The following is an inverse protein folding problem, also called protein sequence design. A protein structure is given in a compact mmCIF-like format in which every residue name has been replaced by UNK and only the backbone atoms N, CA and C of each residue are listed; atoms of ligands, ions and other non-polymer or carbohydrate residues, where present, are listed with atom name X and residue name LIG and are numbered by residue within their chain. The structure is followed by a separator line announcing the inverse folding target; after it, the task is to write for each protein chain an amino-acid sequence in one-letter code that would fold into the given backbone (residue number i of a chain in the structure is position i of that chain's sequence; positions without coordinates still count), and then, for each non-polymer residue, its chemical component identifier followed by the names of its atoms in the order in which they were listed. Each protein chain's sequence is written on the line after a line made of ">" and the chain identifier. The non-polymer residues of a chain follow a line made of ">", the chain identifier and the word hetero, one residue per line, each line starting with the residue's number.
data_IF_108619680415
#
_entry.id   IF_108619680415
#
_cell.length_a   1.000
_cell.length_b   1.000
_cell.length_c   1.000
_cell.angle_alpha   90.00
_cell.angle_beta   90.00
_cell.angle_gamma   90.00
#
_symmetry.space_group_name_H-M   'P 1'
#
loop_
_entity.id
_entity.type
_entity.pdbx_description
1 polymer ?
#
# COMPACT_ATOMS: atom_id res chain seq x y z
N UNK A 1 -19.70 15.26 -19.68
CA UNK A 1 -19.98 14.93 -20.25
C UNK A 1 -18.89 14.94 -21.90
N UNK A 2 -18.92 16.05 -22.71
CA UNK A 2 -17.90 15.96 -23.63
C UNK A 2 -16.77 15.19 -23.79
N UNK A 3 -16.16 15.30 -22.53
CA UNK A 3 -14.55 14.54 -22.52
C UNK A 3 -15.01 12.82 -22.31
N UNK A 4 -15.66 12.23 -21.69
CA UNK A 4 -15.88 11.13 -21.45
C UNK A 4 -16.63 10.65 -22.31
N UNK A 5 -17.31 11.10 -23.26
CA UNK A 5 -18.13 10.19 -24.28
C UNK A 5 -16.99 10.65 -25.57
N UNK A 6 -16.05 11.22 -25.91
CA UNK A 6 -14.97 11.09 -26.53
C UNK A 6 -14.04 10.50 -26.44
N UNK A 7 -13.65 10.33 -25.33
CA UNK A 7 -12.54 9.40 -25.04
C UNK A 7 -12.92 7.99 -24.47
N UNK A 8 -13.86 7.77 -23.84
CA UNK A 8 -14.46 6.97 -23.34
C UNK A 8 -13.59 6.13 -21.94
N UNK A 9 -13.00 7.13 -21.22
CA UNK A 9 -12.59 7.19 -19.50
C UNK A 9 -13.24 6.51 -18.59
N UNK A 10 -13.07 5.73 -17.65
CA UNK A 10 -14.03 4.95 -16.66
C UNK A 10 -13.73 6.44 -15.45
N UNK A 11 -13.01 7.20 -15.09
CA UNK A 11 -13.13 7.63 -14.35
C UNK A 11 -11.95 9.10 -14.19
N UNK A 12 -12.23 9.84 -13.25
CA UNK A 12 -11.13 10.90 -12.78
C UNK A 12 -10.07 11.10 -11.50
N UNK A 13 -9.23 11.83 -11.56
CA UNK A 13 -8.16 12.60 -10.72
C UNK A 13 -8.39 13.73 -11.09
N UNK A 14 -8.60 13.99 -9.54
CA UNK A 14 -9.44 16.13 -9.81
C UNK A 14 -8.07 16.34 -9.25
N UNK A 15 -7.56 17.54 -9.46
CA UNK A 15 -6.33 18.28 -9.36
C UNK A 15 -6.85 19.47 -8.26
N UNK A 16 -5.74 19.68 -7.18
CA UNK A 16 -6.31 21.39 -6.22
C UNK A 16 -7.49 21.06 -5.74
N UNK A 17 -8.11 19.71 -5.29
CA UNK A 17 -9.43 20.24 -4.78
C UNK A 17 -9.71 21.11 -3.68
N UNK A 18 -7.98 20.83 -2.93
CA UNK A 18 -8.80 21.95 -1.66
C UNK A 18 -8.52 23.56 -2.24
N UNK A 19 -8.24 23.86 -3.55
CA UNK A 19 -8.53 25.25 -3.82
C UNK A 19 -9.90 25.40 -4.45
N UNK A 20 -10.74 24.64 -4.44
CA UNK A 20 -12.03 24.39 -5.54
C UNK A 20 -13.03 24.49 -4.22
N UNK A 21 -14.12 24.96 -4.34
CA UNK A 21 -14.91 25.00 -3.58
C UNK A 21 -16.11 23.20 -3.18
N UNK A 22 -16.54 23.13 -2.34
CA UNK A 22 -16.32 21.60 -2.09
C UNK A 22 -17.95 21.30 -2.43
N UNK A 23 -18.70 22.26 -2.39
CA UNK A 23 -20.38 22.22 -2.77
C UNK A 23 -19.76 22.23 -4.47
N UNK A 24 -19.59 22.99 -5.24
CA UNK A 24 -19.28 22.53 -6.23
C UNK A 24 -18.83 21.25 -7.43
N UNK A 25 -17.57 21.17 -6.31
CA UNK A 25 -16.92 19.69 -6.59
C UNK A 25 -18.08 18.34 -6.53
N UNK A 26 -18.74 18.20 -5.12
CA UNK A 26 -19.66 17.07 -5.05
C UNK A 26 -20.84 17.41 -5.82
N UNK A 27 -21.04 18.64 -5.94
CA UNK A 27 -22.47 18.53 -7.01
C UNK A 27 -21.98 18.30 -8.39
N UNK A 28 -20.38 18.25 -9.01
CA UNK A 28 -20.13 18.27 -10.19
C UNK A 28 -20.30 16.76 -10.65
N UNK A 29 -19.48 15.92 -9.56
CA UNK A 29 -19.68 14.64 -9.64
C UNK A 29 -20.47 14.05 -9.30
N UNK A 30 -21.43 14.31 -8.63
CA UNK A 30 -22.96 13.82 -8.35
C UNK A 30 -23.98 13.46 -9.58
N UNK A 31 -23.78 15.27 -10.78
CA UNK A 31 -23.79 15.35 -11.73
C UNK A 31 -24.08 14.18 -12.49
N UNK A 32 -22.74 14.36 -12.97
CA UNK A 32 -22.44 13.02 -14.19
C UNK A 32 -22.51 11.84 -13.78
N UNK A 33 -22.10 11.28 -12.40
CA UNK A 33 -22.76 9.88 -11.99
C UNK A 33 -24.49 9.75 -12.56
N UNK A 34 -25.27 10.92 -12.07
CA UNK A 34 -26.79 10.63 -12.27
C UNK A 34 -27.26 10.84 -13.74
N UNK A 35 -26.49 11.27 -14.04
CA UNK A 35 -27.02 11.44 -15.92
C UNK A 35 -26.03 11.00 -16.97
N UNK A 36 -24.76 10.63 -16.30
CA UNK A 36 -23.99 10.49 -17.51
C UNK A 36 -23.32 9.30 -17.54
N UNK A 37 -23.04 8.94 -16.23
CA UNK A 37 -22.27 7.71 -15.96
C UNK A 37 -22.23 7.08 -14.25
N UNK A 38 -22.99 6.54 -14.06
CA UNK A 38 -23.24 6.01 -12.71
C UNK A 38 -22.12 5.35 -11.62
N UNK A 39 -20.98 4.58 -12.61
CA UNK A 39 -19.71 3.87 -12.63
C UNK A 39 -18.86 4.97 -12.81
N UNK A 40 -19.10 6.01 -12.39
CA UNK A 40 -17.75 6.78 -12.83
C UNK A 40 -16.80 6.81 -11.25
N UNK A 41 -15.65 6.14 -11.13
CA UNK A 41 -14.58 6.21 -10.05
C UNK A 41 -13.94 7.68 -10.63
N UNK A 42 -13.44 8.09 -8.80
CA UNK A 42 -13.21 9.78 -8.76
C UNK A 42 -12.37 9.57 -7.52
N UNK A 43 -10.77 9.63 -7.63
CA UNK A 43 -10.13 10.34 -6.40
C UNK A 43 -9.54 11.80 -6.73
N UNK A 44 -9.32 12.61 -5.66
CA UNK A 44 -9.10 13.92 -5.61
C UNK A 44 -7.83 13.90 -4.76
N UNK A 45 -6.59 15.30 -5.74
CA UNK A 45 -5.51 15.56 -4.47
C UNK A 45 -5.71 16.65 -3.72
N UNK A 46 -6.48 16.28 -2.31
CA UNK A 46 -6.43 17.23 -0.91
C UNK A 46 -5.26 17.32 -0.48
N UNK A 47 -4.17 18.11 -0.76
CA UNK A 47 -2.93 18.12 -0.27
C UNK A 47 -3.15 18.72 1.17
N UNK A 48 -3.16 18.01 2.41
CA UNK A 48 -3.00 18.48 3.80
C UNK A 48 -2.57 17.55 4.47
N UNK A 49 -1.65 16.85 5.11
CA UNK A 49 -1.00 15.88 5.83
C UNK A 49 -1.48 15.85 7.20
N UNK A 50 -2.88 16.10 7.61
CA UNK A 50 -3.77 16.24 8.48
C UNK A 50 -4.78 15.20 8.61
N UNK A 51 -5.28 14.50 9.39
CA UNK A 51 -6.82 13.29 8.98
C UNK A 51 -7.88 14.32 9.21
N UNK A 52 -7.93 15.33 10.59
CA UNK A 52 -9.40 16.02 10.68
C UNK A 52 -9.40 16.81 9.39
N UNK A 53 -8.70 17.47 8.63
CA UNK A 53 -9.09 17.94 7.11
C UNK A 53 -9.40 17.22 6.01
N UNK A 54 -8.54 15.89 6.02
CA UNK A 54 -9.38 14.76 4.57
C UNK A 54 -10.42 14.72 5.51
N UNK A 55 -11.19 13.92 6.53
CA UNK A 55 -11.89 13.68 7.11
C UNK A 55 -13.11 14.93 6.77
N UNK A 56 -13.03 15.81 6.99
CA UNK A 56 -14.07 17.11 6.84
C UNK A 56 -14.57 17.65 5.60
N UNK A 57 -13.19 16.93 4.62
CA UNK A 57 -13.74 17.55 3.49
C UNK A 57 -14.11 16.24 2.78
N UNK A 58 -13.76 14.83 2.94
CA UNK A 58 -14.96 14.01 2.60
C UNK A 58 -16.38 14.13 3.29
N UNK A 59 -16.32 14.35 4.07
CA UNK A 59 -17.61 14.82 4.70
C UNK A 59 -18.52 16.00 3.69
N UNK A 60 -18.02 17.15 3.77
CA UNK A 60 -18.28 18.40 2.70
C UNK A 60 -18.50 17.61 1.83
N UNK A 61 -17.95 17.02 0.88
CA UNK A 61 -17.73 16.12 -0.04
C UNK A 61 -18.87 15.15 -0.24
N UNK A 62 -19.70 14.63 0.51
CA UNK A 62 -20.28 13.85 0.76
C UNK A 62 -20.59 12.15 0.45
N UNK A 63 -18.83 12.27 0.81
CA UNK A 63 -18.55 10.98 0.23
C UNK A 63 -18.57 10.56 -1.43
N UNK A 64 -18.57 11.49 -2.05
CA UNK A 64 -18.91 11.36 -3.54
C UNK A 64 -17.22 10.98 -4.27
N UNK A 65 -16.04 10.65 -3.33
CA UNK A 65 -14.99 10.60 -3.83
C UNK A 65 -13.97 10.17 -3.16
N UNK A 66 -12.83 9.19 -3.30
CA UNK A 66 -12.17 9.20 -2.67
C UNK A 66 -10.94 10.31 -2.43
N UNK A 67 -9.61 10.14 -1.60
CA UNK A 67 -8.65 11.03 -1.52
C UNK A 67 -7.46 10.57 -1.73
N UNK A 68 -6.06 11.12 -2.11
CA UNK A 68 -4.76 10.37 -2.27
C UNK A 68 -4.62 11.02 -0.84
N UNK A 69 -4.05 9.62 -0.25
CA UNK A 69 -3.33 9.76 1.51
C UNK A 69 -2.35 10.62 1.90
N UNK A 70 -2.23 11.61 2.08
CA UNK A 70 -1.15 12.19 1.85
C UNK A 70 -0.14 11.62 3.07
N UNK A 71 -1.00 11.87 4.61
CA UNK A 71 -0.45 11.22 5.75
C UNK A 71 0.43 10.31 5.62
N UNK A 72 -0.26 9.03 5.06
CA UNK A 72 0.56 7.73 5.06
C UNK A 72 1.94 8.11 3.96
N UNK A 73 1.66 9.10 2.68
CA UNK A 73 3.19 9.29 2.34
C UNK A 73 4.08 10.24 3.25
N UNK A 74 3.99 10.73 3.95
CA UNK A 74 4.48 11.98 4.94
C UNK A 74 5.06 10.46 6.10
N UNK A 75 4.55 10.03 6.11
CA UNK A 75 4.91 8.60 7.44
C UNK A 75 5.65 7.64 6.97
N UNK A 76 6.07 7.15 5.39
CA UNK A 76 6.61 6.80 4.53
C UNK A 76 7.65 7.91 4.42
N UNK A 77 7.80 8.75 4.05
CA UNK A 77 9.01 9.70 3.95
C UNK A 77 9.65 9.93 5.27
N UNK A 78 9.11 10.12 6.12
CA UNK A 78 10.03 10.07 7.94
C UNK A 78 10.25 8.58 8.26
N UNK A 79 9.92 7.54 7.73
CA UNK A 79 10.48 6.66 8.24
C UNK A 79 11.40 6.47 7.48
N UNK A 80 11.90 6.86 6.07
CA UNK A 80 12.53 6.00 5.37
C UNK A 80 14.04 7.52 5.71
N UNK A 81 14.02 8.87 6.48
CA UNK A 81 15.03 9.54 7.02
C UNK A 81 15.35 9.15 8.34
N UNK A 82 14.72 8.76 8.83
CA UNK A 82 14.72 8.36 10.14
C UNK A 82 15.20 6.95 10.90
N UNK A 83 15.29 6.14 9.99
CA UNK A 83 15.86 5.03 10.02
C UNK A 83 14.87 4.21 10.92
N UNK A 84 15.90 3.71 11.71
CA UNK A 84 15.87 2.86 13.03
C UNK A 84 15.24 3.70 13.90
N UNK A 85 15.02 4.61 13.76
CA UNK A 85 14.58 5.38 15.20
C UNK A 85 12.97 5.74 14.53
N UNK A 86 12.73 5.50 13.49
CA UNK A 86 11.12 6.19 13.06
C UNK A 86 10.68 4.71 14.04
N UNK A 87 9.48 4.78 14.53
CA UNK A 87 8.69 3.48 15.52
C UNK A 87 7.67 3.00 14.36
N UNK A 88 7.76 1.95 13.72
CA UNK A 88 6.77 1.45 12.73
C UNK A 88 5.65 0.84 13.16
N UNK A 89 5.41 1.14 14.24
CA UNK A 89 4.03 0.59 15.13
C UNK A 89 3.37 1.80 14.59
N UNK A 90 3.65 2.82 14.53
CA UNK A 90 2.81 4.04 14.00
C UNK A 90 2.80 4.26 12.38
N UNK A 91 3.69 3.41 11.57
CA UNK A 91 3.74 4.00 10.11
C UNK A 91 2.14 4.50 9.52
N UNK A 92 0.74 3.67 10.07
CA UNK A 92 -0.31 4.10 9.47
C UNK A 92 -1.15 5.33 10.50
N UNK A 93 -0.43 5.72 11.32
CA UNK A 93 -1.00 6.75 12.67
C UNK A 93 -1.48 8.11 11.40
N UNK A 94 -2.40 8.58 11.92
CA UNK A 94 -3.58 9.88 11.31
C UNK A 94 -3.73 9.50 9.55
N UNK A 95 -3.22 8.39 9.19
CA UNK A 95 -3.60 7.94 7.72
C UNK A 95 -4.61 7.87 7.69
N UNK A 96 -5.52 8.35 6.23
CA UNK A 96 -6.63 8.61 5.57
C UNK A 96 -7.21 7.12 5.71
N UNK A 97 -6.08 5.67 5.58
CA UNK A 97 -6.75 4.13 5.04
C UNK A 97 -7.05 3.67 6.35
N UNK A 98 -6.40 4.36 7.93
CA UNK A 98 -6.85 3.65 8.83
C UNK A 98 -8.29 3.85 9.40
N UNK A 99 -9.13 5.44 9.16
CA UNK A 99 -10.19 6.00 9.16
C UNK A 99 -10.90 5.79 8.23
N UNK A 100 -10.51 5.99 6.66
CA UNK A 100 -11.68 5.78 5.65
C UNK A 100 -11.36 4.88 4.90
N UNK A 101 -10.67 3.20 4.99
CA UNK A 101 -9.71 2.47 4.19
C UNK A 101 -10.31 2.94 2.72
N UNK A 102 -12.00 3.02 2.28
CA UNK A 102 -12.71 2.42 1.35
C UNK A 102 -12.61 3.65 0.63
N UNK A 103 -12.19 4.87 1.26
CA UNK A 103 -11.99 6.15 0.47
C UNK A 103 -10.55 7.17 0.08
N UNK A 104 -9.57 6.04 0.61
CA UNK A 104 -7.80 5.94 1.02
C UNK A 104 -7.31 5.17 -0.43
N UNK A 105 -6.85 6.65 -1.29
CA UNK A 105 -5.84 6.10 -2.12
C UNK A 105 -4.82 6.17 -2.06
N UNK A 106 -3.87 4.81 -1.35
CA UNK A 106 -2.72 4.78 -0.67
C UNK A 106 -1.33 4.57 -1.73
N UNK A 107 -0.72 5.96 -1.82
CA UNK A 107 0.81 5.68 -2.67
C UNK A 107 2.17 5.99 -1.54
N UNK A 108 2.91 5.56 -2.67
CA UNK A 108 4.06 5.82 -2.06
C UNK A 108 4.66 7.68 -2.74
N UNK A 109 4.97 7.38 -3.59
CA UNK A 109 5.35 8.54 -4.58
C UNK A 109 3.99 9.13 -5.75
N UNK A 110 4.47 10.54 -6.04
CA UNK A 110 4.07 11.29 -7.38
C UNK A 110 4.97 12.20 -8.14
N UNK A 111 3.95 12.67 -8.72
CA UNK A 111 4.78 13.88 -9.76
C UNK A 111 5.41 15.12 -8.84
N UNK A 112 4.86 15.67 -7.77
CA UNK A 112 5.01 16.56 -7.02
C UNK A 112 6.05 15.97 -5.85
N UNK A 113 5.74 15.02 -5.72
CA UNK A 113 6.96 14.76 -4.86
C UNK A 113 8.27 13.92 -5.08
N UNK A 114 8.60 13.70 -6.38
CA UNK A 114 10.12 13.24 -6.73
C UNK A 114 11.05 14.74 -6.32
N UNK A 115 11.87 14.13 -6.32
CA UNK A 115 13.25 15.21 -6.21
C UNK A 115 12.78 16.30 -7.70
N UNK A 116 13.67 17.58 -6.66
CA UNK A 116 13.52 18.89 -7.81
C UNK A 116 11.92 19.49 -8.04
N UNK A 117 10.82 19.06 -7.34
CA UNK A 117 9.41 19.01 -7.68
C UNK A 117 9.26 19.93 -6.34
N UNK A 118 7.88 20.40 -6.56
CA UNK A 118 7.11 21.64 -5.72
C UNK A 118 6.73 21.15 -4.13
N UNK A 119 6.93 20.20 -4.50
CA UNK A 119 6.58 19.26 -2.84
C UNK A 119 7.21 18.44 -2.38
N UNK A 120 8.15 18.41 -3.19
CA UNK A 120 9.49 17.43 -2.66
C UNK A 120 9.68 16.92 -1.44
N UNK A 121 9.14 15.73 -1.22
CA UNK A 121 9.59 14.44 -0.13
C UNK A 121 9.59 13.29 -0.55
N UNK A 122 10.44 12.83 -0.77
CA UNK A 122 10.95 11.70 -1.73
C UNK A 122 11.24 10.64 -1.07
N UNK A 123 10.73 9.38 -1.09
CA UNK A 123 10.93 8.36 -0.23
C UNK A 123 12.13 7.95 -0.42
N UNK A 124 13.38 7.84 0.71
CA UNK A 124 14.76 6.95 0.12
C UNK A 124 14.35 5.54 -0.28
N UNK A 125 14.99 5.44 -1.65
CA UNK A 125 15.17 4.00 -2.29
C UNK A 125 15.30 2.96 -1.08
N UNK A 126 15.70 2.67 -0.31
CA UNK A 126 16.08 1.37 0.65
C UNK A 126 14.69 1.13 0.80
N UNK A 127 13.73 2.53 1.06
CA UNK A 127 12.29 2.13 1.86
C UNK A 127 10.94 1.59 0.85
N UNK A 128 11.29 2.61 -0.36
CA UNK A 128 10.35 2.21 -1.72
C UNK A 128 10.09 0.69 -1.36
N UNK A 129 10.70 -0.41 -1.72
CA UNK A 129 10.37 -1.58 -1.35
C UNK A 129 8.95 -2.01 -0.07
N UNK A 130 9.59 -1.69 1.20
CA UNK A 130 9.01 -1.52 2.58
C UNK A 130 7.83 -0.87 2.46
N UNK A 131 7.31 0.58 1.20
CA UNK A 131 6.46 1.28 1.52
C UNK A 131 5.31 0.44 0.54
N UNK A 132 5.97 0.09 -0.65
CA UNK A 132 4.98 -0.66 -1.54
C UNK A 132 4.51 -2.22 -0.84
N UNK A 133 5.20 -2.60 -0.08
CA UNK A 133 4.99 -3.68 0.37
C UNK A 133 3.74 -3.30 1.71
N UNK A 134 3.83 -2.01 1.91
CA UNK A 134 2.93 -1.95 3.18
C UNK A 134 1.59 -1.17 2.51
N UNK A 135 1.56 -0.79 0.97
CA UNK A 135 0.49 -0.61 0.14
C UNK A 135 -0.32 -1.85 -0.79
N UNK A 136 0.57 -2.28 -1.20
CA UNK A 136 0.39 -3.51 -2.07
C UNK A 136 -0.38 -5.03 -0.93
N UNK A 137 0.45 -5.32 -0.05
CA UNK A 137 0.22 -6.23 0.40
C UNK A 137 -0.84 -6.52 1.60
N UNK A 138 -1.35 -5.18 2.11
CA UNK A 138 -2.42 -4.96 2.99
C UNK A 138 -3.65 -4.92 2.17
N UNK A 139 -4.84 -5.50 2.98
CA UNK A 139 -6.36 -5.16 1.97
C UNK A 139 -7.12 -3.74 2.06
N UNK A 140 -6.09 -2.85 2.89
CA UNK A 140 -7.13 -1.95 3.23
C UNK A 140 -6.61 -0.69 2.08
N UNK A 141 -7.28 0.28 1.48
CA UNK A 141 -6.95 1.20 0.72
C UNK A 141 -6.69 0.62 -1.28
N UNK A 142 -6.87 1.79 -1.65
CA UNK A 142 -6.72 1.91 -3.04
C UNK A 142 -5.44 2.15 -3.13
N UNK A 143 -4.05 0.83 -3.41
CA UNK A 143 -2.61 1.27 -3.77
C UNK A 143 -2.59 1.64 -5.30
N UNK A 144 -1.82 3.05 -5.50
CA UNK A 144 -1.81 3.98 -7.16
C UNK A 144 -0.16 3.53 -6.99
N UNK A 145 0.48 2.70 -7.91
CA UNK A 145 1.68 2.89 -8.01
C UNK A 145 2.29 3.90 -9.11
N UNK A 146 2.89 4.35 -8.58
CA UNK A 146 4.13 5.29 -9.61
C UNK A 146 4.96 5.20 -10.26
N UNK A 147 4.62 5.90 -11.57
CA UNK A 147 5.58 5.36 -13.10
C UNK A 147 6.65 5.18 -12.60
N UNK A 148 7.20 6.71 -12.41
CA UNK A 148 8.34 7.06 -11.70
C UNK A 148 9.40 5.88 -10.76
N UNK A 149 8.54 5.23 -10.15
CA UNK A 149 9.27 4.34 -9.36
C UNK A 149 9.15 2.82 -10.00
N UNK A 150 8.45 2.74 -10.73
CA UNK A 150 8.41 1.52 -12.23
C UNK A 150 9.38 1.38 -12.98
N UNK A 151 9.14 2.59 -13.24
CA UNK A 151 10.13 2.73 -14.96
C UNK A 151 11.98 3.46 -14.27
N UNK A 152 11.47 3.64 -13.06
CA UNK A 152 12.79 4.74 -13.18
C UNK A 152 13.04 6.01 -13.39
N UNK A 153 13.31 6.96 -12.66
CA UNK A 153 13.69 8.53 -13.81
C UNK A 153 15.12 8.82 -14.18
N UNK A 154 15.44 9.28 -15.00
CA UNK A 154 16.42 9.59 -15.52
C UNK A 154 17.48 10.76 -15.73
N UNK A 155 18.59 11.49 -15.26
CA UNK A 155 18.61 13.00 -15.35
C UNK A 155 19.50 13.44 -13.87
N UNK A 156 19.35 14.46 -13.75
CA UNK A 156 19.43 14.92 -12.47
C UNK A 156 19.07 14.90 -11.02
N UNK A 157 17.39 14.72 -11.50
CA UNK A 157 17.22 14.35 -10.08
C UNK A 157 16.52 12.62 -10.43
N UNK A 158 17.31 11.97 -11.09
CA UNK A 158 17.59 10.87 -11.16
C UNK A 158 17.34 9.65 -9.82
N UNK A 159 16.22 8.30 -10.31
CA UNK A 159 15.94 7.58 -9.17
C UNK A 159 15.84 6.52 -10.28
N UNK A 160 16.03 4.96 -9.19
CA UNK A 160 16.04 3.63 -9.95
C UNK A 160 14.86 3.05 -9.78
N UNK A 161 14.75 2.16 -11.06
CA UNK A 161 13.46 1.20 -11.29
C UNK A 161 13.81 0.34 -10.30
N UNK A 162 12.18 0.47 -9.89
CA UNK A 162 11.91 -0.67 -8.49
C UNK A 162 10.63 -1.73 -9.66
N UNK A 163 11.05 -2.08 -10.74
CA UNK A 163 10.03 -2.81 -11.51
C UNK A 163 10.07 -4.29 -10.86
N UNK A 164 10.72 -4.94 -10.60
CA UNK A 164 10.55 -6.24 -10.20
C UNK A 164 10.10 -6.46 -9.17
N UNK A 165 10.65 -5.99 -7.75
CA UNK A 165 10.19 -6.28 -6.96
C UNK A 165 8.41 -5.47 -6.98
N UNK A 166 7.98 -4.48 -7.40
CA UNK A 166 6.37 -4.29 -7.18
C UNK A 166 5.43 -5.11 -8.19
N UNK A 167 6.64 -6.04 -9.55
CA UNK A 167 5.99 -7.06 -10.27
C UNK A 167 5.35 -8.36 -8.68
N UNK A 168 6.37 -8.22 -8.19
CA UNK A 168 6.54 -9.41 -7.37
C UNK A 168 5.44 -8.99 -6.63
N UNK A 169 5.40 -8.39 -6.10
CA UNK A 169 3.85 -7.73 -5.02
C UNK A 169 3.08 -7.57 -5.36
N UNK A 170 2.54 -7.29 -7.19
CA UNK A 170 1.33 -7.02 -7.43
C UNK A 170 1.21 -8.53 -7.86
N UNK A 171 1.81 -9.65 -8.05
CA UNK A 171 1.26 -10.92 -7.78
C UNK A 171 0.93 -11.65 -7.02
N UNK A 172 1.38 -11.10 -5.85
CA UNK A 172 1.02 -11.39 -4.41
C UNK A 172 -0.10 -10.58 -4.60
N UNK A 173 -0.35 -9.46 -4.49
CA UNK A 173 -1.80 -8.97 -4.07
C UNK A 173 -2.89 -9.27 -5.04
N UNK A 174 -2.73 -9.36 -6.49
CA UNK A 174 -3.81 -10.77 -6.89
C UNK A 174 -3.81 -11.37 -6.40
N UNK A 175 -3.72 -12.59 -5.99
CA UNK A 175 -3.35 -14.27 -5.69
C UNK A 175 -3.23 -14.34 -3.96
N UNK A 176 -3.04 -13.41 -3.64
CA UNK A 176 -2.71 -13.70 -2.20
C UNK A 176 -3.38 -13.12 -0.81
N UNK A 177 -3.47 -11.66 -1.18
CA UNK A 177 -4.16 -10.92 0.21
C UNK A 177 -5.58 -10.90 -0.22
N UNK A 178 -6.31 -12.11 0.52
CA UNK A 178 -7.78 -11.92 0.65
C UNK A 178 -7.91 -12.64 2.18
N UNK A 179 -9.22 -12.58 2.65
CA UNK A 179 -9.22 -13.60 3.45
C UNK A 179 -9.33 -12.29 4.85
N UNK A 180 -9.00 -13.12 5.75
CA UNK A 180 -8.69 -12.57 6.93
C UNK A 180 -7.64 -11.95 7.43
N UNK A 181 -7.44 -10.85 7.46
CA UNK A 181 -5.60 -10.48 7.83
C UNK A 181 -5.38 -9.79 9.15
N UNK A 182 -4.87 -10.23 10.04
CA UNK A 182 -4.16 -10.43 11.20
C UNK A 182 -3.17 -9.54 11.25
N UNK A 183 -2.72 -8.93 11.88
CA UNK A 183 -1.36 -7.42 12.34
C UNK A 183 -0.70 -7.76 13.38
N UNK A 184 0.46 -8.05 13.33
CA UNK A 184 1.43 -8.22 14.91
C UNK A 184 2.25 -6.79 14.87
N UNK A 185 2.15 -5.71 14.88
CA UNK A 185 2.71 -4.06 14.65
C UNK A 185 3.07 -4.28 16.40
N UNK A 186 4.00 -5.13 16.73
CA UNK A 186 3.99 -5.22 18.53
C UNK A 186 6.01 -4.81 18.45
N UNK A 187 6.76 -4.49 17.52
CA UNK A 187 8.10 -4.15 18.03
C UNK A 187 8.19 -2.85 16.86
N UNK A 188 8.91 -1.91 17.55
CA UNK A 188 9.33 -0.73 16.76
C UNK A 188 10.14 -0.73 15.36
N UNK A 189 10.73 -1.53 15.38
CA UNK A 189 11.12 -2.05 14.12
C UNK A 189 10.42 -2.86 13.28
N UNK A 190 10.94 -4.03 13.29
CA UNK A 190 10.36 -5.18 12.65
C UNK A 190 8.63 -5.01 13.44
N UNK A 191 7.88 -5.87 12.34
CA UNK A 191 5.95 -5.44 12.38
C UNK A 191 5.83 -6.34 11.01
N UNK A 192 3.99 -7.06 11.00
CA UNK A 192 4.25 -8.12 10.49
C UNK A 192 2.58 -7.97 10.14
N UNK A 193 2.49 -8.87 9.24
CA UNK A 193 1.01 -9.16 9.19
C UNK A 193 0.67 -10.87 8.26
N UNK A 194 -0.96 -11.29 8.08
CA UNK A 194 -0.70 -12.65 7.83
C UNK A 194 -2.20 -12.38 6.63
N UNK A 195 -2.25 -12.44 5.48
CA UNK A 195 -3.56 -12.84 4.78
C UNK A 195 -4.00 -14.27 4.75
N UNK A 196 -4.82 -15.02 5.60
CA UNK A 196 -5.17 -16.27 5.57
C UNK A 196 -5.81 -16.70 4.31
N UNK A 197 -6.76 -16.09 3.35
CA UNK A 197 -7.48 -16.84 2.06
C UNK A 197 -8.35 -16.70 2.60
N UNK A 198 -9.85 -17.69 1.89
CA UNK A 198 -11.19 -17.08 1.85
C UNK A 198 -11.84 -18.58 1.52
N UNK A 199 -13.08 -18.76 1.13
CA UNK A 199 -13.61 -20.14 1.11
C UNK A 199 -13.14 -19.78 -0.91
N UNK A 200 -12.85 -18.58 -1.73
CA UNK A 200 -13.08 -18.69 -2.87
C UNK A 200 -11.40 -18.70 -2.96
N UNK A 201 -10.19 -18.22 -2.73
CA UNK A 201 -8.64 -18.09 -2.37
C UNK A 201 -8.51 -18.93 -1.35
N UNK A 202 -7.95 -20.22 -1.54
CA UNK A 202 -7.37 -21.33 -0.52
C UNK A 202 -5.76 -20.82 -1.39
N UNK A 203 -5.38 -19.31 -0.23
CA UNK A 203 -4.39 -18.64 -0.37
C UNK A 203 -3.89 -18.48 1.13
N UNK A 204 -2.51 -18.38 1.20
CA UNK A 204 -1.65 -17.42 2.57
C UNK A 204 -0.43 -16.59 2.25
N UNK A 205 -0.74 -16.17 2.95
CA UNK A 205 0.68 -14.95 2.89
C UNK A 205 0.79 -14.60 4.40
N UNK A 206 2.15 -14.34 4.64
CA UNK A 206 2.70 -13.86 5.59
C UNK A 206 3.70 -12.61 5.33
N UNK A 207 3.57 -11.47 5.96
CA UNK A 207 4.57 -10.46 5.63
C UNK A 207 5.46 -10.13 6.57
N UNK A 208 6.80 -9.96 6.60
CA UNK A 208 7.18 -9.25 7.70
C UNK A 208 8.66 -8.24 6.95
N UNK A 209 8.44 -7.25 7.68
CA UNK A 209 9.37 -6.15 7.44
C UNK A 209 10.07 -5.61 8.66
N UNK A 210 11.50 -4.95 8.32
CA UNK A 210 12.25 -4.32 9.36
C UNK A 210 12.96 -2.73 8.38
N UNK A 211 12.62 -1.90 9.52
CA UNK A 211 13.78 -0.55 9.16
C UNK A 211 15.17 -0.51 10.19
N UNK A 212 14.93 -1.40 10.49
CA UNK A 212 16.80 -1.85 11.27
C UNK A 212 17.15 -2.98 11.01
N UNK A 213 17.65 -3.82 12.01
CA UNK A 213 18.31 -4.83 11.93
C UNK A 213 17.51 -6.16 11.24
N UNK A 214 17.90 -7.48 11.06
CA UNK A 214 16.90 -8.52 10.23
C UNK A 214 16.83 -9.15 12.10
N UNK A 215 15.28 -9.72 11.66
CA UNK A 215 14.52 -10.31 12.73
C UNK A 215 13.79 -11.32 11.92
N UNK A 216 12.50 -11.20 13.41
CA UNK A 216 11.55 -12.12 12.32
C UNK A 216 10.24 -12.37 12.94
N UNK A 217 8.95 -12.56 12.71
CA UNK A 217 7.65 -12.61 13.73
C UNK A 217 7.02 -13.78 13.90
N UNK A 218 6.65 -14.39 14.75
CA UNK A 218 5.63 -15.10 15.32
C UNK A 218 4.64 -14.89 14.92
N UNK A 219 4.36 -15.16 13.56
CA UNK A 219 2.80 -15.15 13.14
C UNK A 219 1.37 -16.97 12.64
N UNK A 220 0.50 -16.69 13.23
CA UNK A 220 -0.19 -17.49 12.42
C UNK A 220 -0.99 -16.89 10.76
N UNK A 221 -0.46 -18.59 10.46
CA UNK A 221 -1.14 -18.74 9.22
C UNK A 221 -2.30 -19.75 9.35
N UNK A 222 -2.32 -20.34 10.02
CA UNK A 222 -3.81 -21.74 10.54
C UNK A 222 -3.04 -23.44 10.13
N UNK A 223 -3.99 -23.71 11.08
CA UNK A 223 -3.38 -25.34 11.16
C UNK A 223 -4.14 -26.14 10.18
N UNK A 224 -4.45 -25.80 9.16
CA UNK A 224 -4.32 -25.90 7.16
C UNK A 224 -2.90 -25.89 6.53
N UNK A 225 -2.21 -25.37 7.35
CA UNK A 225 -0.62 -24.91 6.73
C UNK A 225 0.33 -26.05 7.95
N UNK A 226 0.24 -26.46 8.77
CA UNK A 226 0.56 -27.36 9.78
C UNK A 226 1.85 -28.64 9.05
N UNK A 227 2.95 -28.25 9.07
CA UNK A 227 4.05 -29.01 8.41
C UNK A 227 4.73 -28.88 7.37
N UNK A 228 3.85 -27.64 6.25
CA UNK A 228 4.18 -27.31 5.18
C UNK A 228 5.23 -26.26 5.40
N UNK A 229 6.29 -25.60 4.03
CA UNK A 229 7.06 -25.23 4.21
C UNK A 229 6.76 -23.31 3.04
N UNK A 230 7.22 -22.55 3.77
CA UNK A 230 6.73 -21.97 3.44
C UNK A 230 8.21 -21.07 2.60
N UNK A 231 8.29 -20.09 1.58
CA UNK A 231 9.37 -19.12 0.86
C UNK A 231 9.24 -17.79 1.06
N UNK A 232 9.84 -17.07 1.02
CA UNK A 232 10.21 -15.81 0.75
C UNK A 232 10.00 -15.56 -0.75
N UNK A 233 8.92 -15.20 -1.22
CA UNK A 233 8.37 -14.64 -2.88
C UNK A 233 9.24 -13.96 -3.17
N UNK A 234 9.89 -12.82 -2.52
CA UNK A 234 10.45 -11.48 -3.28
C UNK A 234 11.81 -12.05 -3.50
N UNK A 235 12.15 -12.92 -2.71
CA UNK A 235 13.48 -13.33 -2.66
C UNK A 235 14.87 -12.52 -2.11
N UNK A 236 14.29 -12.45 -0.73
CA UNK A 236 15.23 -11.64 -0.02
C UNK A 236 15.85 -12.56 1.20
N UNK A 237 15.08 -13.39 1.43
CA UNK A 237 15.63 -14.54 2.48
C UNK A 237 15.66 -15.68 1.51
N UNK A 238 16.35 -16.37 1.74
CA UNK A 238 16.78 -17.97 1.18
C UNK A 238 16.48 -18.94 2.02
N UNK A 239 16.00 -18.37 3.35
CA UNK A 239 15.76 -19.63 4.18
C UNK A 239 14.65 -20.14 3.90
N UNK A 240 14.16 -21.53 4.64
CA UNK A 240 12.85 -22.05 4.32
C UNK A 240 12.47 -22.04 5.86
N UNK A 241 11.02 -21.24 5.67
CA UNK A 241 10.26 -21.70 7.38
C UNK A 241 9.21 -22.73 7.29
N UNK A 242 9.29 -23.72 8.12
CA UNK A 242 8.06 -24.61 8.44
C UNK A 242 7.36 -24.44 9.46
N UNK A 243 6.09 -24.31 9.29
CA UNK A 243 4.78 -24.16 10.56
C UNK A 243 4.45 -25.26 10.88
N UNK A 244 4.48 -24.90 12.12
CA UNK A 244 4.09 -25.96 13.06
C UNK A 244 2.97 -26.48 13.20
N UNK A 245 2.34 -27.94 14.06
CA UNK A 245 1.22 -28.30 14.32
C UNK A 245 0.41 -27.19 14.54
N UNK A 246 0.64 -26.25 15.36
CA UNK A 246 -0.16 -25.06 15.73
C UNK A 246 -1.12 -24.59 14.44
N UNK A 247 -0.49 -24.49 13.56
CA UNK A 247 -0.26 -23.43 12.66
C UNK A 247 0.29 -21.94 13.10
N UNK A 248 1.38 -22.04 13.63
CA UNK A 248 1.92 -20.74 13.39
C UNK A 248 3.44 -21.04 12.86
N UNK A 249 4.20 -20.06 12.25
CA UNK A 249 5.89 -20.08 12.18
C UNK A 249 6.18 -18.86 12.51
N UNK A 250 7.99 -18.74 12.66
CA UNK A 250 8.69 -17.93 12.90
C UNK A 250 9.46 -17.52 11.72
N UNK A 251 8.11 -16.51 11.20
CA UNK A 251 8.77 -15.69 9.60
C UNK A 251 9.92 -14.57 9.91
N UNK A 252 11.22 -15.18 8.72
CA UNK A 252 12.18 -14.06 9.20
C UNK A 252 12.46 -12.94 8.12
N UNK A 253 13.24 -11.86 8.44
CA UNK A 253 13.63 -10.49 7.66
C UNK A 253 14.72 -10.07 7.38
N UNK A 254 15.21 -9.87 6.22
CA UNK A 254 16.81 -9.28 6.55
C UNK A 254 16.73 -7.73 6.79
N UNK A 255 18.03 -7.34 6.89
CA UNK A 255 18.02 -5.79 8.04
C UNK A 255 17.71 -4.91 7.02
N UNK A 256 16.93 -3.88 7.13
CA UNK A 256 16.37 -3.24 6.40
C UNK A 256 15.60 -3.53 5.05
N UNK A 257 14.75 -4.72 4.68
CA UNK A 257 14.17 -4.97 4.02
C UNK A 257 12.78 -5.90 4.25
N UNK A 258 11.90 -6.53 3.40
CA UNK A 258 10.89 -7.28 3.58
C UNK A 258 10.85 -8.22 2.87
N UNK A 259 9.90 -9.58 3.06
CA UNK A 259 9.92 -10.76 3.12
C UNK A 259 8.19 -10.92 2.94
N UNK A 260 8.00 -11.99 1.82
CA UNK A 260 6.77 -12.18 1.73
C UNK A 260 6.53 -13.13 1.67
N UNK A 261 6.02 -14.47 3.01
CA UNK A 261 6.49 -15.87 2.68
C UNK A 261 4.67 -16.40 2.05
N UNK A 262 4.95 -17.24 1.30
CA UNK A 262 3.68 -18.45 0.85
C UNK A 262 4.51 -19.99 0.38
N UNK A 263 3.02 -20.49 0.79
CA UNK A 263 3.42 -21.75 0.81
C UNK A 263 4.53 -22.64 -0.53
N UNK A 264 5.49 -22.91 -0.48
CA UNK A 264 5.96 -23.49 -1.32
C UNK A 264 5.24 -24.87 -2.28
N UNK A 265 5.55 -24.29 -3.47
CA UNK A 265 4.60 -24.84 -4.60
C UNK A 265 5.60 -26.57 -4.58
N UNK A 266 5.12 -27.71 -4.09
CA UNK A 266 5.59 -28.64 -4.36
C UNK A 266 5.35 -29.11 -5.94
N UNK A 267 6.55 -28.88 -7.00
CA UNK A 267 6.39 -29.73 -8.56
C UNK A 267 5.50 -30.87 -7.97
N UNK A 268 4.52 -31.21 -8.28
CA UNK A 268 3.89 -32.57 -8.57
C UNK A 268 5.06 -33.81 -9.27
N UNK A 269 5.96 -34.80 -9.11
CA UNK A 269 6.50 -35.41 -9.65
C UNK A 269 5.36 -36.45 -10.27
#
# INVERSE_FOLDING_TARGET
>A
KWFIETTGIEGFRLDAVKHIDSYFIQTFINDIRTKIKPDLEVFGEYWKSDQTSMKDYLEATQFQFSLVDVTLHMNFFDASHQNRDFDMRTIFDDSLVIDNPEYAVTFVENHDTQSGQALESRVEDWFKPLAYGLILLRQQGTPCLFYGDYYGIQGEFGQPSFKEVIDKMAELRQNYVFGKQVDYFTHSNCIGWTCLGDEEHNSCLAVVLTNGDQGWKHMEVGEIYAGKTFVDYLGNCEQEVVIGDDGWGDFLVESASISAWVPKIEEAN
#
